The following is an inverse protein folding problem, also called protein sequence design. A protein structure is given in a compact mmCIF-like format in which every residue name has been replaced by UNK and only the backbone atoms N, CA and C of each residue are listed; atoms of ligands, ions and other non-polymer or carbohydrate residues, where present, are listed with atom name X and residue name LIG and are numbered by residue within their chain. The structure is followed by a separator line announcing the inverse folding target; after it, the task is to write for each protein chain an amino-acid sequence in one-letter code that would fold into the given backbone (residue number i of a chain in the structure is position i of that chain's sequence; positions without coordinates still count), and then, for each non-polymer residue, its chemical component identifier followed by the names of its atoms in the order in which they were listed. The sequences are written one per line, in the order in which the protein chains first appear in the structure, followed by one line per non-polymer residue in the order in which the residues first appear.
data_IF_361102737030
#
_entry.id   IF_361102737030
#
_cell.length_a   1.000
_cell.length_b   1.000
_cell.length_c   1.000
_cell.angle_alpha   90.00
_cell.angle_beta   90.00
_cell.angle_gamma   90.00
#
_symmetry.space_group_name_H-M   'P 1'
#
loop_
_entity.id
_entity.type
_entity.pdbx_description
1 polymer ?
#
# COMPACT_ATOMS: atom_id res chain seq x y z
N UNK A 1 4.00 29.95 5.38
CA UNK A 1 5.58 29.80 4.86
C UNK A 1 5.73 28.34 5.99
N UNK A 2 5.55 27.49 6.07
CA UNK A 2 6.07 26.30 7.28
C UNK A 2 7.85 26.36 7.78
N UNK A 3 7.46 26.39 9.18
CA UNK A 3 8.88 26.55 9.88
C UNK A 3 9.60 25.33 10.33
N UNK A 4 10.44 24.94 9.09
CA UNK A 4 11.16 23.72 9.20
C UNK A 4 12.11 23.49 10.22
N UNK A 5 12.34 24.73 10.82
CA UNK A 5 13.37 24.51 11.80
C UNK A 5 12.52 23.41 13.36
N UNK A 6 11.44 24.50 13.55
CA UNK A 6 10.34 24.15 14.73
C UNK A 6 9.80 22.07 13.80
N UNK A 7 9.65 22.46 12.73
CA UNK A 7 9.17 21.16 12.00
C UNK A 7 10.31 19.84 12.32
N UNK A 8 11.05 20.51 11.86
CA UNK A 8 12.44 19.10 12.68
C UNK A 8 12.14 18.78 13.80
N UNK A 9 12.50 19.60 14.62
CA UNK A 9 12.19 19.52 15.94
C UNK A 9 11.71 18.60 16.72
N UNK A 10 9.91 19.02 16.29
CA UNK A 10 9.08 17.69 16.35
C UNK A 10 8.96 16.61 15.46
N UNK A 11 9.49 16.75 14.65
CA UNK A 11 9.72 15.18 13.78
C UNK A 11 10.94 13.93 14.56
N UNK A 12 12.00 15.03 15.14
CA UNK A 12 12.60 14.54 16.15
C UNK A 12 12.03 13.95 17.22
N UNK A 13 11.50 14.63 17.71
CA UNK A 13 10.60 14.01 19.10
C UNK A 13 9.87 13.14 19.09
N UNK A 14 9.36 13.00 17.76
CA UNK A 14 8.15 11.76 17.02
C UNK A 14 9.23 10.55 17.13
N UNK A 15 10.18 11.07 16.66
CA UNK A 15 11.11 9.33 16.06
C UNK A 15 11.84 8.75 17.37
N UNK A 16 12.10 9.74 18.30
CA UNK A 16 12.37 8.73 19.54
C UNK A 16 10.95 8.45 20.41
N UNK A 17 9.98 9.30 20.54
CA UNK A 17 8.87 8.53 20.72
C UNK A 17 8.44 7.41 20.02
N UNK A 18 8.34 7.07 19.35
CA UNK A 18 7.81 5.22 18.43
C UNK A 18 9.16 5.04 18.14
N UNK A 19 10.28 5.15 18.31
CA UNK A 19 11.67 4.10 17.98
C UNK A 19 11.73 3.84 16.74
N UNK A 20 11.43 4.91 16.29
CA UNK A 20 11.85 5.30 14.21
C UNK A 20 13.09 5.54 14.27
N UNK A 21 14.38 5.25 13.67
CA UNK A 21 15.34 5.89 13.19
C UNK A 21 15.45 6.86 12.71
N UNK A 22 14.55 7.20 11.35
CA UNK A 22 14.64 8.15 10.60
C UNK A 22 13.44 8.49 9.74
N UNK A 23 13.33 9.79 9.59
CA UNK A 23 12.78 10.27 8.33
C UNK A 23 13.42 11.09 7.46
N UNK A 24 12.31 10.89 6.32
CA UNK A 24 12.74 11.71 5.20
C UNK A 24 11.29 12.42 4.84
N UNK A 25 11.34 13.74 4.53
CA UNK A 25 10.25 14.59 4.46
C UNK A 25 10.14 14.94 3.26
N UNK A 26 9.28 15.29 2.59
CA UNK A 26 8.64 16.36 1.53
C UNK A 26 8.05 16.90 1.40
N UNK A 27 7.57 18.47 1.41
CA UNK A 27 5.90 18.75 1.15
C UNK A 27 6.22 19.40 -0.26
N UNK A 28 5.48 19.41 -1.18
CA UNK A 28 5.07 20.01 -2.51
C UNK A 28 4.13 20.83 -2.37
N UNK A 29 4.02 22.42 -2.42
CA UNK A 29 2.70 23.50 -2.69
C UNK A 29 3.51 24.39 -3.40
N UNK A 30 2.22 24.30 -4.59
CA UNK A 30 2.07 25.17 -5.61
C UNK A 30 3.52 25.62 -6.34
N UNK A 31 3.22 23.88 -7.04
CA UNK A 31 4.88 23.56 -7.44
C UNK A 31 6.35 23.66 -6.93
N UNK A 32 6.31 24.41 -5.75
CA UNK A 32 7.68 24.19 -5.07
C UNK A 32 7.79 22.75 -4.19
N UNK A 33 8.97 22.49 -3.92
CA UNK A 33 9.31 21.31 -3.42
C UNK A 33 10.26 21.82 -2.15
N UNK A 34 9.77 21.62 -0.92
CA UNK A 34 10.72 21.49 0.41
C UNK A 34 11.03 20.12 0.85
N UNK A 35 12.27 20.21 1.22
CA UNK A 35 12.60 18.89 1.73
C UNK A 35 13.28 19.20 2.47
N UNK A 36 13.58 17.31 3.67
CA UNK A 36 14.46 17.77 5.00
C UNK A 36 14.40 15.86 5.37
N UNK A 37 15.66 15.78 6.32
CA UNK A 37 15.63 14.48 6.82
C UNK A 37 16.10 14.40 8.20
N UNK A 38 15.49 13.76 9.09
CA UNK A 38 15.87 13.88 10.55
C UNK A 38 16.26 12.45 10.79
N UNK A 39 16.83 11.74 11.77
CA UNK A 39 17.50 10.69 11.96
C UNK A 39 18.51 10.32 11.54
N UNK A 40 18.74 8.84 11.78
CA UNK A 40 20.11 8.09 10.96
C UNK A 40 18.99 6.78 10.61
N UNK A 41 20.02 7.05 8.60
CA UNK A 41 20.18 6.02 7.95
C UNK A 41 20.08 5.02 8.30
N UNK A 42 21.36 4.75 9.20
CA UNK A 42 21.64 3.44 9.25
C UNK A 42 22.46 3.50 10.94
N UNK A 43 21.60 3.07 11.50
CA UNK A 43 21.79 2.87 13.12
C UNK A 43 23.62 2.19 13.46
N UNK A 44 23.53 1.45 12.49
CA UNK A 44 24.80 0.38 12.95
C UNK A 44 26.10 1.20 12.98
N UNK A 45 26.20 2.00 11.69
CA UNK A 45 26.76 2.87 11.17
C UNK A 45 26.96 4.38 11.58
N UNK A 46 25.73 4.60 12.34
CA UNK A 46 25.76 6.17 12.36
C UNK A 46 25.20 7.46 11.34
N UNK A 47 25.72 6.61 10.13
CA UNK A 47 25.56 7.09 8.97
C UNK A 47 23.66 8.03 9.64
N UNK A 48 24.06 9.51 9.25
CA UNK A 48 22.75 10.29 9.27
C UNK A 48 21.84 10.37 8.05
N UNK A 49 20.50 10.60 8.05
CA UNK A 49 19.39 10.82 7.18
C UNK A 49 19.46 12.10 6.47
N UNK A 50 19.70 12.34 5.27
CA UNK A 50 20.07 13.22 4.27
C UNK A 50 18.85 13.43 3.60
N UNK A 51 18.36 14.44 3.30
CA UNK A 51 17.14 14.69 2.11
C UNK A 51 17.41 13.98 0.96
N UNK A 52 18.40 13.80 0.27
CA UNK A 52 18.26 12.66 -0.74
C UNK A 52 18.73 11.60 -0.10
N UNK A 53 18.53 10.85 1.17
CA UNK A 53 18.50 9.39 1.12
C UNK A 53 17.42 8.48 0.38
N UNK A 54 17.49 7.16 -0.05
CA UNK A 54 17.07 6.62 -0.69
C UNK A 54 16.32 5.15 0.05
N UNK A 55 14.90 5.49 0.57
CA UNK A 55 14.19 4.72 1.02
C UNK A 55 13.51 3.71 -0.21
N UNK A 56 12.70 2.26 0.53
CA UNK A 56 11.71 1.60 -0.05
C UNK A 56 10.85 1.91 -0.17
N UNK A 57 9.83 1.93 -1.15
CA UNK A 57 8.79 2.65 -1.41
C UNK A 57 7.71 1.88 -1.11
N UNK A 58 8.12 0.41 -1.37
CA UNK A 58 7.02 -0.96 -1.10
C UNK A 58 5.69 -0.67 -1.80
N UNK A 59 4.61 -1.05 -1.48
CA UNK A 59 3.14 -0.93 -2.36
C UNK A 59 2.95 0.45 -2.85
N UNK A 60 3.73 1.47 -2.50
CA UNK A 60 3.59 2.78 -3.31
C UNK A 60 4.10 3.06 -4.87
N UNK A 61 5.00 1.56 -4.79
CA UNK A 61 5.22 1.33 -6.38
C UNK A 61 4.23 1.12 -7.34
N UNK A 62 3.09 0.78 -7.14
CA UNK A 62 2.04 0.60 -7.73
C UNK A 62 1.11 1.89 -8.65
N UNK A 63 1.59 2.76 -7.96
CA UNK A 63 0.66 4.38 -8.33
C UNK A 63 2.08 4.52 -10.26
N UNK A 64 3.40 4.27 -9.35
CA UNK A 64 3.97 4.39 -10.90
C UNK A 64 3.60 3.14 -12.01
N UNK A 65 4.09 1.70 -11.63
CA UNK A 65 3.11 0.83 -12.67
C UNK A 65 2.07 1.04 -13.34
N UNK A 66 0.97 1.59 -12.88
CA UNK A 66 -0.33 2.17 -12.68
C UNK A 66 0.05 2.83 -13.80
N UNK A 67 0.68 5.18 -13.77
CA UNK A 67 0.93 5.31 -14.84
C UNK A 67 1.67 4.91 -16.13
N UNK A 68 2.38 3.87 -15.88
CA UNK A 68 3.28 3.35 -17.06
C UNK A 68 2.44 2.59 -17.95
N UNK A 69 1.07 1.82 -16.92
CA UNK A 69 0.16 0.98 -18.06
C UNK A 69 -0.87 2.14 -18.22
N UNK A 70 -1.51 2.99 -18.16
CA UNK A 70 -2.24 3.76 -18.42
C UNK A 70 -1.48 4.53 -19.84
N UNK A 71 -0.15 5.01 -19.50
CA UNK A 71 0.69 5.73 -21.16
C UNK A 71 0.27 4.36 -22.02
N UNK A 72 0.82 2.77 -21.95
CA UNK A 72 -0.08 2.01 -22.76
C UNK A 72 -1.59 2.14 -23.36
N UNK A 73 -3.01 2.54 -22.32
CA UNK A 73 -3.96 3.21 -22.92
C UNK A 73 -3.89 4.16 -23.70
N UNK A 74 -3.60 5.27 -23.80
CA UNK A 74 -3.53 6.35 -24.27
C UNK A 74 -3.05 6.09 -25.84
N UNK A 75 -1.97 5.23 -25.34
CA UNK A 75 -1.32 4.90 -27.22
C UNK A 75 -2.16 3.77 -27.76
N UNK A 76 -3.54 3.56 -27.12
CA UNK A 76 -4.08 2.30 -27.81
C UNK A 76 -3.79 0.99 -27.87
N UNK A 77 -2.84 0.76 -27.23
CA UNK A 77 -1.83 -0.51 -27.64
C UNK A 77 -2.66 -1.48 -26.40
N UNK A 78 -3.04 -0.96 -25.50
CA UNK A 78 -3.70 -1.74 -24.33
C UNK A 78 -5.47 -1.21 -24.30
N UNK A 79 -5.83 -2.03 -23.64
CA UNK A 79 -7.09 -1.24 -23.15
C UNK A 79 -7.94 -1.70 -21.68
N UNK A 80 -8.44 -0.69 -20.81
CA UNK A 80 -8.83 -1.69 -19.45
C UNK A 80 -10.01 -2.31 -19.47
N UNK A 81 -10.81 -2.47 -20.34
CA UNK A 81 -11.83 -3.37 -20.19
C UNK A 81 -11.90 -4.31 -21.37
N UNK A 82 -10.59 -5.02 -22.49
CA UNK A 82 -10.40 -6.12 -22.58
C UNK A 82 -9.92 -7.07 -21.91
N UNK A 83 -10.27 -8.61 -21.81
CA UNK A 83 -9.56 -9.26 -20.97
C UNK A 83 -7.93 -9.86 -20.97
N UNK A 84 -7.81 -9.92 -19.73
CA UNK A 84 -6.23 -9.90 -19.92
C UNK A 84 -5.43 -11.09 -20.76
N UNK A 85 -6.51 -12.22 -21.55
CA UNK A 85 -6.37 -13.08 -22.12
C UNK A 85 -6.19 -12.29 -23.77
N UNK A 86 -6.35 -11.30 -24.05
CA UNK A 86 -6.14 -9.89 -25.40
C UNK A 86 -4.48 -10.02 -25.44
N UNK A 87 -4.06 -10.00 -24.42
CA UNK A 87 -2.73 -9.47 -24.47
C UNK A 87 -1.53 -11.03 -24.14
N UNK A 88 -2.21 -11.73 -23.00
CA UNK A 88 -1.71 -12.72 -22.59
C UNK A 88 -2.62 -13.89 -23.28
N UNK A 89 -2.60 -14.58 -23.89
CA UNK A 89 -3.25 -15.96 -24.73
C UNK A 89 -3.21 -17.37 -23.55
N UNK A 90 -2.23 -16.85 -22.91
CA UNK A 90 -1.74 -18.11 -21.70
C UNK A 90 -2.13 -18.38 -20.79
N UNK A 91 -2.80 -17.38 -20.80
CA UNK A 91 -3.30 -16.59 -18.71
C UNK A 91 -4.77 -17.33 -18.65
N UNK A 92 -4.59 -18.47 -17.50
CA UNK A 92 -5.42 -18.66 -16.92
C UNK A 92 -5.59 -18.71 -15.37
N UNK A 93 -6.42 -19.23 -14.85
CA UNK A 93 -6.89 -19.49 -13.16
C UNK A 93 -7.92 -20.85 -13.37
N UNK A 94 -8.26 -20.92 -12.30
CA UNK A 94 -8.88 -22.51 -11.89
C UNK A 94 -10.07 -21.79 -12.34
N UNK A 95 -10.81 -20.69 -12.19
CA UNK A 95 -12.52 -20.07 -12.81
C UNK A 95 -12.17 -19.62 -13.83
N UNK A 96 -12.90 -20.29 -14.78
CA UNK A 96 -12.55 -20.27 -16.08
C UNK A 96 -13.36 -18.61 -16.61
N UNK A 97 -14.33 -18.19 -15.73
CA UNK A 97 -15.44 -17.43 -15.54
C UNK A 97 -13.86 -16.15 -15.64
N UNK A 98 -13.59 -16.25 -14.61
CA UNK A 98 -12.57 -15.25 -14.41
C UNK A 98 -11.01 -15.55 -15.66
N UNK A 99 -10.64 -16.74 -15.88
CA UNK A 99 -9.99 -16.57 -16.97
C UNK A 99 -10.01 -16.03 -18.79
N UNK A 100 -11.86 -16.23 -18.61
CA UNK A 100 -11.92 -15.27 -19.80
C UNK A 100 -12.65 -13.80 -19.51
N UNK A 101 -12.71 -13.53 -18.27
CA UNK A 101 -13.38 -12.02 -18.58
C UNK A 101 -12.65 -10.77 -17.23
N UNK A 102 -11.28 -11.30 -16.45
CA UNK A 102 -10.88 -10.37 -16.02
C UNK A 102 -9.57 -9.50 -17.17
N UNK A 103 -9.69 -8.50 -16.31
CA UNK A 103 -9.08 -6.89 -17.32
C UNK A 103 -8.16 -6.38 -16.75
N UNK A 104 -7.65 -5.49 -17.42
CA UNK A 104 -6.80 -4.91 -16.38
C UNK A 104 -7.28 -3.55 -15.56
N UNK A 105 -8.51 -3.42 -15.57
CA UNK A 105 -8.99 -2.53 -14.72
C UNK A 105 -9.39 -3.26 -12.93
N UNK A 106 -9.83 -4.18 -13.36
CA UNK A 106 -9.91 -5.15 -11.94
C UNK A 106 -8.36 -5.26 -11.42
N UNK A 107 -7.46 -5.67 -12.14
CA UNK A 107 -6.22 -5.53 -11.30
C UNK A 107 -5.72 -4.72 -10.41
N UNK A 108 -5.88 -3.26 -11.48
CA UNK A 108 -5.42 -1.91 -11.37
C UNK A 108 -6.35 -1.23 -10.25
N UNK A 109 -7.09 -1.88 -9.57
CA UNK A 109 -7.89 -1.63 -8.64
C UNK A 109 -8.54 -2.40 -7.69
N UNK A 110 -7.80 -3.76 -8.00
CA UNK A 110 -7.53 -5.27 -7.04
C UNK A 110 -9.33 -5.74 -6.32
N UNK A 111 -9.81 -5.73 -7.70
CA UNK A 111 -11.38 -6.42 -7.86
C UNK A 111 -11.36 -7.73 -8.22
N UNK A 112 -10.06 -8.17 -9.01
CA UNK A 112 -9.89 -9.18 -9.62
C UNK A 112 -10.22 -10.73 -8.60
N UNK A 113 -10.16 -10.99 -7.46
CA UNK A 113 -10.55 -11.97 -6.82
C UNK A 113 -9.58 -13.29 -6.76
N UNK A 114 -8.70 -13.42 -7.69
CA UNK A 114 -7.47 -14.23 -7.81
C UNK A 114 -6.57 -14.73 -6.34
N UNK A 115 -6.42 -15.56 -5.85
CA UNK A 115 -5.74 -15.60 -4.89
C UNK A 115 -3.98 -15.84 -5.09
N UNK A 116 -2.89 -15.21 -4.39
CA UNK A 116 -1.81 -14.80 -4.95
C UNK A 116 -0.98 -16.55 -4.69
N UNK A 117 -1.45 -17.29 -5.59
CA UNK A 117 -0.68 -18.95 -5.29
C UNK A 117 0.03 -19.04 -6.36
N UNK A 118 1.21 -18.40 -6.56
CA UNK A 118 2.11 -18.79 -8.30
C UNK A 118 3.48 -19.47 -6.90
N UNK A 119 3.58 -20.06 -6.46
CA UNK A 119 4.63 -20.33 -5.48
C UNK A 119 6.09 -19.68 -5.71
N UNK A 120 7.32 -20.28 -5.99
CA UNK A 120 8.18 -19.49 -6.05
C UNK A 120 8.99 -19.25 -7.59
N UNK A 121 8.13 -18.13 -8.01
CA UNK A 121 9.11 -17.48 -9.73
C UNK A 121 10.35 -17.60 -9.81
N UNK A 122 11.12 -17.28 -9.06
CA UNK A 122 12.29 -17.05 -9.20
C UNK A 122 12.81 -15.30 -8.92
N UNK A 123 14.03 -14.97 -9.34
CA UNK A 123 14.99 -13.99 -9.07
C UNK A 123 14.88 -13.49 -10.94
N UNK A 124 14.79 -13.90 -11.62
CA UNK A 124 15.23 -13.90 -13.18
C UNK A 124 14.34 -12.17 -13.75
N UNK A 125 14.75 -12.29 -14.94
CA UNK A 125 13.98 -11.38 -15.84
C UNK A 125 12.57 -11.94 -16.47
N UNK A 126 12.25 -13.03 -16.22
CA UNK A 126 11.23 -13.83 -17.01
C UNK A 126 9.96 -13.99 -16.10
N UNK A 127 10.40 -13.49 -14.58
CA UNK A 127 9.56 -13.66 -13.23
C UNK A 127 8.01 -13.43 -13.29
N UNK A 128 7.57 -12.70 -14.14
CA UNK A 128 6.28 -12.64 -14.18
C UNK A 128 5.80 -13.20 -15.10
N UNK A 129 6.42 -13.42 -16.48
CA UNK A 129 6.08 -14.85 -16.73
C UNK A 129 5.88 -16.30 -16.43
N UNK A 130 6.88 -16.56 -15.43
CA UNK A 130 6.97 -17.46 -14.44
C UNK A 130 5.50 -17.64 -13.60
N UNK A 131 5.23 -16.53 -13.11
CA UNK A 131 4.00 -16.15 -11.95
C UNK A 131 2.84 -16.26 -12.77
N UNK A 132 2.34 -15.39 -14.23
CA UNK A 132 1.51 -15.95 -15.00
C UNK A 132 1.23 -17.16 -15.23
N UNK A 133 2.42 -18.37 -15.27
CA UNK A 133 2.04 -19.65 -16.06
C UNK A 133 1.68 -20.31 -14.84
N UNK A 134 2.75 -19.97 -13.19
CA UNK A 134 2.33 -20.90 -12.12
C UNK A 134 0.67 -20.54 -11.64
N UNK A 135 0.38 -19.43 -12.22
CA UNK A 135 -1.34 -19.68 -10.91
C UNK A 135 -2.46 -20.47 -12.31
N UNK A 136 -1.97 -21.08 -13.01
CA UNK A 136 -3.13 -22.02 -14.27
C UNK A 136 -4.30 -22.49 -13.00
N UNK A 137 -3.98 -22.95 -12.01
CA UNK A 137 -4.72 -23.70 -10.94
C UNK A 137 -4.77 -22.78 -9.62
N UNK A 138 -4.95 -21.21 -9.43
CA UNK A 138 -5.12 -20.76 -8.67
C UNK A 138 -6.71 -20.46 -7.98
N UNK A 139 -6.98 -20.68 -6.97
CA UNK A 139 -8.25 -20.44 -7.07
C UNK A 139 -8.99 -19.27 -7.07
N UNK A 140 -10.38 -19.08 -6.98
CA UNK A 140 -10.86 -17.50 -6.42
C UNK A 140 -10.72 -17.33 -4.90
N UNK A 141 -10.72 -16.16 -4.19
CA UNK A 141 -11.22 -15.97 -2.67
C UNK A 141 -12.77 -15.09 -3.29
N UNK A 142 -12.96 -13.87 -3.93
CA UNK A 142 -14.17 -14.01 -4.38
C UNK A 142 -14.44 -13.64 -5.47
N UNK A 143 -15.84 -13.30 -5.90
CA UNK A 143 -16.23 -13.57 -7.68
C UNK A 143 -15.69 -12.38 -7.96
N UNK A 144 -15.22 -11.90 -9.56
CA UNK A 144 -14.55 -11.08 -10.09
C UNK A 144 -15.67 -9.64 -10.04
N UNK A 145 -14.50 -8.70 -10.05
CA UNK A 145 -16.06 -7.44 -9.94
C UNK A 145 -16.35 -7.06 -8.65
N UNK A 146 -16.75 -8.31 -7.24
CA UNK A 146 -17.77 -8.63 -6.35
C UNK A 146 -17.24 -7.45 -5.29
N UNK A 147 -15.95 -6.92 -4.94
CA UNK A 147 -15.37 -6.78 -3.52
C UNK A 147 -13.91 -6.50 -4.07
N UNK A 148 -13.69 -5.38 -3.44
CA UNK A 148 -11.94 -4.61 -3.02
C UNK A 148 -11.63 -6.17 -2.86
N UNK A 149 -10.79 -6.49 -2.83
CA UNK A 149 -9.66 -7.76 -2.40
C UNK A 149 -7.97 -7.22 -2.64
N UNK A 150 -7.46 -6.61 -1.77
CA UNK A 150 -5.73 -5.94 -2.48
C UNK A 150 -5.05 -7.71 -2.86
N UNK A 151 -4.85 -7.29 -4.05
CA UNK A 151 -4.00 -8.39 -4.97
C UNK A 151 -2.54 -7.40 -4.61
N UNK A 152 -1.67 -7.40 -3.97
CA UNK A 152 -0.12 -7.06 -3.49
C UNK A 152 0.59 -7.03 -4.80
N UNK A 153 0.71 -8.24 -4.93
CA UNK A 153 2.13 -9.01 -5.66
C UNK A 153 1.43 -9.52 -7.50
N UNK A 154 0.41 -10.34 -7.26
CA UNK A 154 -0.22 -11.14 -8.29
C UNK A 154 -0.53 -10.28 -9.48
N UNK A 155 -1.56 -9.77 -8.76
CA UNK A 155 -2.56 -8.17 -10.15
C UNK A 155 -1.43 -7.42 -10.61
N UNK A 156 -0.36 -7.11 -10.08
CA UNK A 156 0.60 -5.82 -10.27
C UNK A 156 1.85 -6.69 -11.78
N UNK A 157 1.97 -7.73 -10.74
CA UNK A 157 2.83 -9.09 -11.91
C UNK A 157 2.32 -9.32 -13.18
N UNK A 158 0.53 -9.02 -13.09
CA UNK A 158 -0.01 -9.50 -14.36
C UNK A 158 -0.39 -8.36 -15.43
N UNK A 159 0.23 -7.48 -14.68
CA UNK A 159 0.22 -6.15 -15.05
C UNK A 159 1.12 -5.43 -15.76
N UNK A 160 2.27 -6.14 -14.78
CA UNK A 160 3.78 -5.97 -15.68
C UNK A 160 4.24 -7.08 -16.73
N UNK A 161 3.47 -8.07 -16.61
CA UNK A 161 3.56 -8.58 -17.35
C UNK A 161 2.97 -8.47 -19.13
N UNK A 162 2.06 -7.75 -19.13
CA UNK A 162 1.63 -7.03 -20.23
C UNK A 162 2.56 -5.92 -20.91
N UNK A 163 2.80 -5.13 -19.96
CA UNK A 163 4.01 -4.51 -20.34
C UNK A 163 5.27 -4.80 -20.94
N UNK A 164 5.93 -5.31 -20.18
CA UNK A 164 6.72 -6.60 -20.74
C UNK A 164 6.37 -6.96 -22.48
N UNK A 165 5.26 -7.79 -22.34
CA UNK A 165 5.16 -8.20 -24.08
C UNK A 165 4.62 -6.94 -24.63
N UNK A 166 4.21 -5.74 -24.17
CA UNK A 166 3.87 -4.72 -25.18
C UNK A 166 5.01 -3.87 -25.62
N UNK A 167 6.20 -3.45 -24.91
CA UNK A 167 7.50 -3.38 -25.04
C UNK A 167 8.63 -4.07 -25.41
N UNK A 168 8.61 -5.61 -25.04
CA UNK A 168 9.46 -6.24 -25.45
C UNK A 168 10.20 -6.15 -24.50
N UNK A 169 10.26 -5.77 -23.57
CA UNK A 169 11.55 -5.45 -22.07
C UNK A 169 11.05 -5.86 -20.95
N UNK A 170 12.15 -6.14 -20.21
CA UNK A 170 11.69 -6.55 -18.29
C UNK A 170 11.02 -5.21 -18.25
N UNK A 171 9.82 -5.67 -17.20
CA UNK A 171 9.83 -4.04 -16.32
C UNK A 171 10.14 -2.76 -15.33
N UNK A 172 11.77 -3.54 -15.20
CA UNK A 172 11.89 -2.89 -14.60
C UNK A 172 13.20 -1.60 -15.63
N UNK A 173 12.87 -2.06 -16.84
CA UNK A 173 13.67 -0.93 -18.36
C UNK A 173 12.51 -0.18 -18.84
N UNK A 174 11.85 -0.97 -18.86
CA UNK A 174 10.46 -0.05 -19.47
C UNK A 174 9.72 1.00 -18.17
N UNK A 175 10.06 0.60 -17.08
CA UNK A 175 9.67 1.55 -16.02
C UNK A 175 10.86 3.26 -15.84
N UNK A 176 12.18 2.88 -16.21
CA UNK A 176 13.37 3.69 -16.15
C UNK A 176 12.69 4.44 -17.86
N UNK A 177 12.22 4.09 -18.82
CA UNK A 177 12.15 4.57 -19.98
C UNK A 177 10.85 5.02 -20.14
N UNK A 178 9.66 4.50 -19.70
CA UNK A 178 8.35 4.93 -19.33
C UNK A 178 7.82 6.26 -18.45
N UNK A 179 8.83 5.67 -17.12
CA UNK A 179 7.92 6.71 -16.16
C UNK A 179 9.34 7.32 -15.35
N UNK A 180 10.38 7.28 -15.39
CA UNK A 180 11.71 7.50 -14.61
C UNK A 180 12.15 8.38 -14.85
N UNK A 181 12.86 8.14 -16.14
CA UNK A 181 13.40 9.26 -17.27
C UNK A 181 12.62 10.61 -17.43
N UNK A 182 11.20 9.90 -17.85
CA UNK A 182 10.77 11.34 -18.49
C UNK A 182 10.24 12.73 -16.77
N UNK A 183 10.22 11.64 -16.05
CA UNK A 183 10.33 12.24 -14.69
C UNK A 183 11.40 13.42 -13.80
N UNK A 184 12.33 12.38 -14.79
CA UNK A 184 13.61 12.95 -13.97
C UNK A 184 14.42 12.41 -12.82
N UNK A 185 13.08 11.47 -12.33
CA UNK A 185 13.60 10.45 -11.15
C UNK A 185 15.20 9.30 -11.42
N UNK A 186 16.16 10.61 -10.99
CA UNK A 186 17.52 9.63 -11.01
C UNK A 186 17.21 8.99 -9.78
N UNK A 187 17.27 9.35 -8.62
CA UNK A 187 17.56 8.82 -7.64
C UNK A 187 16.48 7.30 -7.53
N UNK A 188 15.37 7.20 -8.08
CA UNK A 188 14.44 6.07 -8.31
C UNK A 188 15.22 4.89 -8.74
N UNK A 189 14.57 3.42 -8.15
CA UNK A 189 15.63 2.78 -9.19
C UNK A 189 14.12 1.28 -8.93
N UNK A 190 14.11 0.70 -9.58
CA UNK A 190 13.64 -1.03 -9.58
C UNK A 190 14.26 -2.23 -9.09
N UNK A 191 15.58 -1.71 -8.54
CA UNK A 191 16.06 -3.17 -8.36
C UNK A 191 16.73 -2.49 -7.12
N UNK A 192 16.55 -3.77 -5.98
CA UNK A 192 17.99 -3.47 -5.03
C UNK A 192 19.79 -2.84 -5.67
N UNK A 193 19.94 -3.71 -6.23
CA UNK A 193 21.20 -3.74 -6.90
C UNK A 193 21.82 -2.36 -7.63
N UNK A 194 20.83 -1.47 -8.31
CA UNK A 194 20.85 -0.09 -9.18
C UNK A 194 20.89 0.69 -7.61
N UNK A 195 20.56 1.03 -6.54
CA UNK A 195 20.59 1.24 -5.44
C UNK A 195 21.64 2.13 -4.82
N UNK A 196 21.98 3.18 -4.91
CA UNK A 196 23.80 3.83 -4.24
C UNK A 196 23.96 3.39 -2.72
N UNK A 197 24.44 2.49 -2.75
CA UNK A 197 24.68 1.91 -1.13
C UNK A 197 25.27 3.08 -0.14
N UNK A 198 25.53 4.40 -0.91
CA UNK A 198 26.10 5.24 0.27
C UNK A 198 24.87 5.97 0.57
N UNK A 199 24.35 5.82 -0.44
CA UNK A 199 22.61 6.64 0.13
C UNK A 199 21.25 6.16 0.64
N UNK A 200 21.47 4.78 0.61
CA UNK A 200 20.49 3.67 0.74
C UNK A 200 20.19 3.70 2.85
N UNK A 201 18.91 4.04 3.20
CA UNK A 201 18.25 4.02 4.30
C UNK A 201 18.29 2.25 4.54
N UNK A 202 18.88 2.03 5.72
CA UNK A 202 18.59 0.44 6.04
C UNK A 202 17.79 0.39 7.08
N UNK A 203 16.78 -0.84 6.84
CA UNK A 203 15.34 -1.10 7.39
C UNK A 203 15.66 -1.92 8.61
N UNK A 204 14.72 -0.87 9.84
CA UNK A 204 14.85 -1.31 11.07
C UNK A 204 13.07 -1.63 11.35
N UNK A 205 13.46 -3.10 12.44
CA UNK A 205 12.49 -3.45 13.40
C UNK A 205 12.67 -3.18 14.62
N UNK A 206 11.26 -2.98 15.40
CA UNK A 206 11.51 -2.68 16.68
C UNK A 206 10.11 -3.99 17.75
N UNK A 207 11.41 -4.53 18.54
CA UNK A 207 10.44 -5.28 19.58
C UNK A 207 10.33 -5.07 20.71
N UNK A 208 11.03 -3.62 21.33
CA UNK A 208 11.06 -2.54 22.34
C UNK A 208 11.02 -1.31 22.53
N UNK A 209 10.62 -0.65 22.48
CA UNK A 209 11.27 1.22 22.91
C UNK A 209 13.02 0.55 23.77
N UNK A 210 13.25 0.00 24.57
CA UNK A 210 14.43 -0.29 25.33
C UNK A 210 15.22 -0.95 24.99
N UNK A 211 15.00 -2.02 23.46
CA UNK A 211 15.84 -2.60 23.01
C UNK A 211 16.15 -1.46 21.88
N UNK A 212 15.71 -0.81 21.31
CA UNK A 212 15.95 -0.05 19.75
C UNK A 212 15.48 -0.25 18.69
N UNK A 213 16.28 0.26 17.60
CA UNK A 213 16.13 -0.40 16.59
C UNK A 213 16.84 -1.62 16.04
N UNK A 214 16.31 -2.74 15.34
CA UNK A 214 16.69 -3.82 15.40
C UNK A 214 17.04 -3.92 13.21
N UNK A 215 18.25 -4.06 13.07
CA UNK A 215 18.24 -3.97 11.41
C UNK A 215 17.71 -5.07 11.17
N UNK A 216 16.44 -4.99 9.52
CA UNK A 216 15.72 -5.99 8.97
C UNK A 216 16.91 -7.13 8.82
N UNK A 217 16.37 -8.68 9.04
CA UNK A 217 16.98 -9.82 8.06
C UNK A 217 16.43 -9.64 6.72
N UNK A 218 15.80 -8.84 6.35
CA UNK A 218 15.38 -8.59 4.73
C UNK A 218 15.37 -7.33 4.21
N UNK A 219 16.60 -7.92 3.52
CA UNK A 219 16.81 -5.89 2.85
C UNK A 219 16.22 -5.65 2.35
N UNK A 220 15.52 -6.61 1.17
CA UNK A 220 14.87 -5.94 0.03
C UNK A 220 13.84 -7.73 -0.40
N UNK A 221 12.66 -6.88 -0.94
CA UNK A 221 11.57 -7.79 -1.40
C UNK A 221 11.99 -9.10 -2.50
N UNK A 222 11.16 -9.54 -2.69
CA UNK A 222 11.99 -11.20 -3.40
C UNK A 222 10.87 -10.02 -4.95
N UNK A 223 12.00 -10.76 -6.54
CA UNK A 223 11.60 -9.80 -7.59
C UNK A 223 9.96 -9.80 -7.64
N UNK A 224 9.16 -11.00 -7.11
CA UNK A 224 7.99 -11.37 -7.05
C UNK A 224 7.13 -9.61 -6.94
N UNK A 225 7.61 -9.01 -6.07
CA UNK A 225 6.87 -8.28 -5.80
C UNK A 225 7.31 -7.04 -6.54
N UNK A 226 8.40 -7.33 -7.36
CA UNK A 226 9.02 -5.78 -8.22
C UNK A 226 7.82 -4.46 -8.53
N UNK A 227 6.56 -4.86 -9.55
CA UNK A 227 5.78 -4.09 -10.29
C UNK A 227 4.58 -3.72 -9.11
N UNK A 228 5.03 -4.11 -7.98
CA UNK A 228 3.73 -4.49 -6.84
C UNK A 228 4.27 -3.45 -5.77
N UNK A 229 5.82 -2.90 -5.31
CA UNK A 229 6.47 -3.06 -4.42
C UNK A 229 8.17 -2.43 -4.18
N UNK A 230 8.88 -2.77 -5.81
CA UNK A 230 10.04 -3.31 -6.13
C UNK A 230 10.53 -1.26 -6.28
N UNK A 231 10.43 -0.80 -5.90
CA UNK A 231 10.78 0.60 -6.08
C UNK A 231 11.58 1.45 -5.16
N UNK A 232 12.30 1.61 -4.94
CA UNK A 232 13.32 2.62 -3.86
C UNK A 232 13.42 4.33 -4.51
N UNK A 233 13.24 5.15 -3.39
CA UNK A 233 13.07 6.72 -4.08
C UNK A 233 13.55 7.12 -3.21
N UNK A 234 13.61 8.80 -3.19
CA UNK A 234 13.89 9.95 -2.58
C UNK A 234 12.17 10.40 -2.07
N UNK A 235 12.49 11.32 -1.32
CA UNK A 235 11.27 12.43 -0.72
C UNK A 235 10.91 13.51 -2.10
N UNK A 236 11.79 14.15 -3.27
CA UNK A 236 11.73 14.72 -4.13
C UNK A 236 10.87 13.75 -4.80
N UNK A 237 11.58 12.82 -5.24
CA UNK A 237 11.56 12.10 -6.57
C UNK A 237 9.76 11.79 -6.44
N UNK A 238 9.18 11.17 -4.84
CA UNK A 238 8.22 11.04 -4.87
C UNK A 238 7.34 11.98 -4.82
N UNK A 239 7.73 13.08 -4.54
CA UNK A 239 7.08 14.21 -4.59
C UNK A 239 6.84 15.12 -6.34
N UNK A 240 7.62 14.39 -7.37
CA UNK A 240 7.78 14.79 -8.50
C UNK A 240 6.69 13.80 -9.29
N UNK A 241 6.33 12.58 -8.75
CA UNK A 241 5.23 11.75 -8.95
C UNK A 241 4.06 12.46 -8.18
N UNK A 242 3.81 12.95 -7.25
CA UNK A 242 2.76 13.68 -6.77
C UNK A 242 2.26 14.95 -7.52
N UNK A 243 2.98 15.28 -7.89
CA UNK A 243 3.12 17.00 -9.21
C UNK A 243 2.45 16.52 -10.46
N UNK A 244 2.36 14.97 -10.56
CA UNK A 244 1.82 14.50 -11.85
C UNK A 244 0.51 14.72 -11.50
N UNK A 245 -0.33 14.18 -10.32
CA UNK A 245 -1.80 14.15 -10.27
C UNK A 245 -2.10 15.71 -10.01
N UNK A 246 -1.12 16.57 -9.34
CA UNK A 246 -1.61 17.99 -9.29
C UNK A 246 -1.99 18.88 -10.21
N UNK A 247 -1.00 18.38 -11.34
CA UNK A 247 -0.95 19.29 -12.66
C UNK A 247 -1.52 18.34 -14.26
N UNK A 248 -2.45 17.79 -13.69
CA UNK A 248 -3.19 16.92 -14.96
C UNK A 248 -1.63 16.08 -15.71
N UNK A 249 -1.34 15.34 -14.78
CA UNK A 249 -0.56 14.45 -15.93
C UNK A 249 0.99 15.38 -16.59
N UNK A 250 1.41 16.05 -15.93
CA UNK A 250 2.41 16.92 -16.07
C UNK A 250 3.92 16.91 -15.14
N UNK A 251 4.89 16.77 -15.12
CA UNK A 251 5.84 16.84 -14.42
C UNK A 251 5.99 18.08 -14.31
N UNK A 252 7.61 18.47 -12.80
CA UNK A 252 7.58 19.43 -12.14
C UNK A 252 8.48 20.33 -13.00
N UNK A 253 9.22 19.45 -14.46
CA UNK A 253 9.36 20.87 -15.95
C UNK A 253 8.72 20.85 -16.66
N UNK A 254 6.92 20.46 -16.40
CA UNK A 254 6.08 20.72 -17.53
C UNK A 254 6.01 19.84 -18.70
N UNK A 255 6.87 18.30 -18.40
CA UNK A 255 7.04 17.37 -18.93
C UNK A 255 5.71 16.62 -19.41
N UNK A 256 4.85 16.57 -20.05
CA UNK A 256 3.83 15.55 -20.07
C UNK A 256 3.79 14.43 -20.36
N UNK A 257 3.28 13.68 -19.04
CA UNK A 257 3.72 11.92 -19.39
C UNK A 257 2.10 11.48 -19.53
N UNK A 258 1.04 12.15 -19.05
CA UNK A 258 -0.39 11.57 -19.40
C UNK A 258 -0.75 12.92 -20.00
N UNK A 259 -2.08 12.28 -20.59
CA UNK A 259 -3.50 13.46 -20.47
C UNK A 259 -4.24 13.52 -19.61
N UNK A 260 -4.67 14.91 -19.39
CA UNK A 260 -5.51 14.96 -18.13
C UNK A 260 -7.16 13.84 -17.88
N UNK A 261 -7.54 13.36 -19.53
CA UNK A 261 -8.14 12.50 -19.60
C UNK A 261 -7.54 11.29 -18.71
N UNK A 262 -6.21 10.74 -19.24
CA UNK A 262 -5.92 9.90 -18.37
C UNK A 262 -6.07 10.07 -16.63
N UNK A 263 -5.66 11.35 -16.53
CA UNK A 263 -5.28 11.09 -15.42
C UNK A 263 -6.55 11.19 -14.43
N UNK A 264 -7.42 11.71 -15.06
CA UNK A 264 -8.83 11.72 -14.49
C UNK A 264 -9.48 10.49 -14.19
N UNK A 265 -8.96 9.32 -15.17
CA UNK A 265 -9.46 8.43 -15.52
C UNK A 265 -8.89 7.23 -14.41
N UNK A 266 -7.49 7.89 -13.81
CA UNK A 266 -7.04 7.15 -12.94
C UNK A 266 -7.55 7.20 -11.38
N UNK A 267 -8.18 8.44 -11.60
CA UNK A 267 -8.51 9.07 -10.11
C UNK A 267 -9.65 8.98 -9.81
N UNK A 268 -10.73 8.87 -10.98
CA UNK A 268 -12.52 8.66 -10.72
C UNK A 268 -13.06 7.33 -11.25
N UNK A 269 -11.54 6.57 -11.82
CA UNK A 269 -12.12 5.07 -11.88
C UNK A 269 -12.23 4.01 -10.54
N UNK A 270 -13.41 4.53 -9.26
CA UNK A 270 -13.06 3.87 -8.04
C UNK A 270 -14.13 2.79 -7.73
N UNK A 271 -13.91 2.06 -6.85
CA UNK A 271 -13.94 0.86 -6.20
C UNK A 271 -14.55 1.31 -4.46
N UNK A 272 -15.65 0.79 -3.73
CA UNK A 272 -16.02 0.81 -2.40
C UNK A 272 -14.28 -0.29 -1.80
N UNK A 273 -13.96 0.64 -0.64
CA UNK A 273 -13.41 0.01 0.14
C UNK A 273 -14.26 -0.49 1.30
N UNK A 274 -14.28 -2.20 1.32
CA UNK A 274 -15.30 -2.75 2.60
C UNK A 274 -14.59 -2.24 4.30
N UNK A 275 -13.37 -2.14 4.11
CA UNK A 275 -13.13 -1.38 5.54
C UNK A 275 -12.65 0.03 5.11
N UNK A 276 -13.54 1.54 5.60
CA UNK A 276 -13.14 2.71 5.09
C UNK A 276 -12.38 3.26 6.15
N UNK A 277 -12.16 2.28 7.36
CA UNK A 277 -11.07 3.03 8.40
C UNK A 277 -9.62 3.15 8.66
N UNK A 278 -9.01 2.03 7.24
CA UNK A 278 -7.82 1.58 7.16
C UNK A 278 -7.03 2.71 6.16
N UNK A 279 -7.56 3.02 5.80
CA UNK A 279 -7.38 3.86 4.35
C UNK A 279 -8.16 4.83 3.46
N UNK A 280 -9.21 4.76 3.54
CA UNK A 280 -10.32 5.74 2.86
C UNK A 280 -11.30 4.86 2.71
N UNK A 281 -12.14 5.65 1.97
CA UNK A 281 -13.90 4.96 1.24
C UNK A 281 -13.63 4.29 -0.03
N UNK A 282 -12.68 4.39 -0.51
CA UNK A 282 -12.41 4.10 -1.95
C UNK A 282 -10.73 3.61 -2.42
N UNK A 283 -10.49 2.77 -3.83
CA UNK A 283 -9.60 2.75 -3.71
C UNK A 283 -9.53 3.05 -5.72
N UNK A 284 -9.05 3.55 -6.27
CA UNK A 284 -8.56 3.73 -7.87
C UNK A 284 -7.60 3.28 -8.43
N UNK A 285 -7.28 3.93 -9.65
CA UNK A 285 -6.37 3.02 -10.54
C UNK A 285 -5.28 3.01 -10.02
N UNK A 286 -4.41 1.98 -8.85
CA UNK A 286 -3.08 2.62 -8.74
C UNK A 286 -3.23 3.69 -6.99
N UNK A 287 -4.21 3.78 -7.06
CA UNK A 287 -4.35 5.16 -5.46
C UNK A 287 -5.26 4.51 -4.44
N UNK A 288 -5.26 5.24 -3.30
CA UNK A 288 -6.20 5.21 -2.38
C UNK A 288 -7.06 6.60 -2.26
N UNK A 289 -8.08 6.50 -2.19
CA UNK A 289 -9.13 7.51 -1.93
C UNK A 289 -9.47 8.05 -0.94
N UNK A 290 -9.15 8.52 0.17
CA UNK A 290 -9.13 9.29 1.16
C UNK A 290 -10.45 9.93 1.32
N UNK A 291 -11.46 9.79 2.56
CA UNK A 291 -12.20 11.38 3.09
C UNK A 291 -11.46 12.14 4.18
N UNK A 292 -11.10 13.05 4.12
CA UNK A 292 -10.18 14.03 5.35
C UNK A 292 -11.25 14.89 5.40
N UNK A 293 -12.41 15.03 6.49
CA UNK A 293 -13.14 16.16 6.80
C UNK A 293 -14.05 16.47 5.48
N UNK A 294 -14.58 15.54 4.29
CA UNK A 294 -15.51 16.01 3.63
C UNK A 294 -14.47 16.50 2.27
N UNK A 295 -13.18 16.34 2.20
CA UNK A 295 -12.32 16.41 0.98
C UNK A 295 -11.09 15.45 0.63
N UNK A 296 -11.73 15.22 -0.59
CA UNK A 296 -11.00 14.01 -1.22
C UNK A 296 -9.23 13.87 -1.37
N UNK A 297 -9.20 13.66 -0.63
CA UNK A 297 -7.70 13.36 -0.42
C UNK A 297 -6.67 11.74 -1.15
N UNK A 298 -6.04 12.05 -1.99
CA UNK A 298 -5.58 10.75 -2.69
C UNK A 298 -3.86 10.52 -2.12
N UNK A 299 -4.20 8.55 -1.96
CA UNK A 299 -2.86 8.39 -0.93
C UNK A 299 -2.18 7.14 -1.92
N UNK A 300 -0.81 7.22 -1.70
CA UNK A 300 -0.29 6.29 -1.56
C UNK A 300 0.24 5.86 -0.75
N UNK A 301 0.26 4.55 0.01
CA UNK A 301 1.36 4.23 0.98
C UNK A 301 1.69 2.40 0.54
N UNK A 302 2.75 2.88 1.40
CA UNK A 302 3.98 0.92 0.84
C UNK A 302 4.73 1.28 2.43
N UNK A 303 5.03 -0.54 2.33
CA UNK A 303 5.65 -1.12 3.54
C UNK A 303 6.33 -2.23 3.38
N UNK A 304 7.81 -2.13 3.30
CA UNK A 304 8.64 -3.28 3.08
C UNK A 304 9.03 -3.31 4.39
N UNK A 305 9.92 -4.38 4.88
CA UNK A 305 10.47 -5.22 6.30
C UNK A 305 11.23 -4.45 6.37
N UNK A 306 10.96 -3.38 6.95
CA UNK A 306 11.50 -1.97 8.66
C UNK A 306 11.95 -1.17 7.51
N UNK A 307 11.06 -0.79 6.51
CA UNK A 307 10.58 0.35 5.95
C UNK A 307 9.56 0.75 5.12
N UNK A 308 8.74 2.36 5.43
CA UNK A 308 7.73 2.86 5.33
C UNK A 308 7.85 4.00 4.47
N UNK A 309 6.86 4.16 3.80
CA UNK A 309 6.81 5.29 2.63
C UNK A 309 4.75 5.61 2.56
N UNK A 310 4.34 6.99 2.95
CA UNK A 310 3.16 7.62 3.20
C UNK A 310 3.51 8.29 2.32
N UNK A 311 2.24 8.74 1.28
CA UNK A 311 2.37 9.89 0.35
C UNK A 311 0.56 10.23 0.57
N UNK A 312 0.30 11.50 0.87
CA UNK A 312 -0.83 12.41 0.96
C UNK A 312 -0.99 13.47 -0.20
N UNK A 313 -1.55 13.44 -1.15
CA UNK A 313 -1.98 14.16 -2.62
C UNK A 313 -3.27 14.93 -2.53
N UNK A 314 -3.10 16.63 -2.04
CA UNK A 314 -4.49 17.07 -1.75
C UNK A 314 -4.97 18.15 -3.04
N UNK A 315 -5.44 17.70 -4.09
CA UNK A 315 -5.76 18.67 -5.21
C UNK A 315 -6.26 19.85 -4.97
N UNK A 316 -7.12 20.46 -4.17
CA UNK A 316 -8.08 21.64 -3.47
C UNK A 316 -6.96 22.22 -3.21
N UNK A 317 -5.93 21.84 -2.65
CA UNK A 317 -4.85 22.80 -1.51
C UNK A 317 -3.56 22.84 -2.20
N UNK A 318 -3.81 22.21 -4.23
CA UNK A 318 -2.17 22.08 -4.58
C UNK A 318 -0.99 22.12 -3.51
N UNK A 319 -1.10 20.77 -3.12
CA UNK A 319 -0.43 20.21 -1.69
C UNK A 319 -0.18 18.77 -1.37
N UNK A 320 1.01 18.08 -1.40
CA UNK A 320 1.42 16.71 -1.25
C UNK A 320 2.21 16.95 -0.32
N UNK A 321 2.27 15.90 0.59
CA UNK A 321 3.39 15.13 1.53
C UNK A 321 3.55 14.26 1.51
N UNK A 322 5.00 13.91 1.36
CA UNK A 322 5.22 13.00 1.91
C UNK A 322 6.27 12.30 3.17
N UNK A 323 5.66 10.90 3.39
CA UNK A 323 7.27 10.52 4.99
C UNK A 323 7.49 9.40 4.18
N UNK A 324 8.77 9.03 4.39
CA UNK A 324 9.74 8.00 4.20
C UNK A 324 10.39 7.75 5.51
N UNK A 325 10.48 6.53 5.85
CA UNK A 325 11.24 5.87 7.44
C UNK A 325 11.89 4.73 7.11
N UNK A 326 12.67 5.03 7.95
CA UNK A 326 13.28 3.12 8.16
C UNK A 326 13.41 2.46 9.27
N UNK A 327 12.12 2.45 9.82
CA UNK A 327 11.51 2.00 10.84
C UNK A 327 10.06 2.37 11.29
N UNK A 328 9.19 1.29 11.65
CA UNK A 328 7.55 0.95 11.53
C UNK A 328 7.23 -0.23 10.90
N UNK A 329 5.94 0.21 10.62
CA UNK A 329 4.83 0.74 10.81
C UNK A 329 4.32 1.41 11.77
N UNK A 330 3.93 2.78 12.13
CA UNK A 330 3.65 3.49 13.19
C UNK A 330 2.25 4.21 12.77
N UNK A 331 1.12 4.26 12.20
CA UNK A 331 0.72 5.58 11.86
C UNK A 331 0.22 6.59 12.14
N UNK A 332 -0.01 6.56 13.94
CA UNK A 332 0.02 7.29 14.80
C UNK A 332 1.48 8.82 14.10
N UNK A 333 2.35 8.25 14.20
CA UNK A 333 3.90 8.61 13.83
C UNK A 333 3.01 9.73 12.67
N UNK A 334 2.88 9.22 11.18
CA UNK A 334 2.60 9.39 10.22
C UNK A 334 1.34 10.62 10.35
N UNK A 335 0.43 10.07 11.10
CA UNK A 335 -0.60 10.85 11.27
C UNK A 335 -0.28 12.12 11.90
N UNK A 336 0.13 12.12 13.34
CA UNK A 336 0.79 13.40 13.83
C UNK A 336 1.73 14.64 12.64
N UNK A 337 2.59 13.80 12.14
CA UNK A 337 3.30 14.75 10.79
C UNK A 337 2.73 15.09 10.15
N UNK A 338 1.64 14.73 9.30
CA UNK A 338 0.61 15.41 8.55
C UNK A 338 -0.39 16.02 9.11
N UNK A 339 -0.54 15.64 10.04
CA UNK A 339 -1.70 16.74 11.14
C UNK A 339 -0.82 18.41 10.97
N UNK A 340 0.21 17.94 11.79
CA UNK A 340 1.49 18.81 11.86
C UNK A 340 1.66 20.22 10.58
N UNK A 341 2.11 19.16 8.92
CA UNK A 341 2.47 19.77 7.90
C UNK A 341 1.45 20.58 7.39
N UNK A 342 0.04 20.29 7.04
CA UNK A 342 -0.95 20.27 6.86
C UNK A 342 -1.45 21.27 7.54
N UNK A 343 -1.84 21.31 8.85
CA UNK A 343 -2.55 22.67 9.53
C UNK A 343 -1.54 23.68 9.38
N UNK A 344 -0.42 23.77 8.81
CA UNK A 344 0.46 25.13 8.39
C UNK A 344 0.28 25.44 7.41
N UNK A 345 -0.57 24.95 6.16
CA UNK A 345 -1.05 25.18 4.37
C UNK A 345 -3.02 25.51 4.72
N UNK A 346 -3.55 25.38 5.62
CA UNK A 346 -4.88 25.53 6.37
C UNK A 346 -5.52 24.01 5.71
N UNK A 347 -5.11 23.26 5.45
CA UNK A 347 -5.42 22.07 4.99
C UNK A 347 -5.47 20.81 5.55
N UNK A 348 -6.94 19.99 5.14
CA UNK A 348 -7.35 18.83 6.24
C UNK A 348 -6.32 18.32 6.63
N UNK A 349 -6.09 17.60 8.27
CA UNK A 349 -5.74 16.58 8.55
C UNK A 349 -6.17 15.27 8.67
N UNK A 350 -5.55 14.15 8.43
CA UNK A 350 -6.25 13.03 9.05
C UNK A 350 -7.11 12.75 9.66
N UNK A 351 -8.26 11.96 9.96
CA UNK A 351 -9.24 11.80 10.79
C UNK A 351 -8.56 11.71 11.82
N UNK A 352 -9.92 11.48 12.92
CA UNK A 352 -9.44 10.94 13.68
C UNK A 352 -9.75 9.53 13.84
N UNK A 353 -9.33 8.04 14.68
CA UNK A 353 -9.13 7.08 14.58
C UNK A 353 -11.11 6.64 14.84
N UNK A 354 -11.87 5.44 14.55
CA UNK A 354 -12.64 5.23 14.64
C UNK A 354 -13.05 4.89 15.94
N UNK A 355 -14.37 5.33 16.78
CA UNK A 355 -14.40 5.02 17.93
C UNK A 355 -15.69 3.58 17.95
N UNK A 356 -15.74 2.71 18.83
CA UNK A 356 -16.43 1.79 19.28
C UNK A 356 -18.21 2.69 19.65
N UNK A 357 -19.33 1.91 19.28
CA UNK A 357 -20.52 2.28 19.77
C UNK A 357 -21.14 1.24 20.43
N UNK A 358 -20.67 1.88 21.84
CA UNK A 358 -21.25 1.30 23.11
C UNK A 358 -22.96 1.07 23.50
N UNK A 359 -23.33 1.35 22.40
CA UNK A 359 -25.19 1.36 22.53
C UNK A 359 -25.48 0.51 21.65
N UNK A 360 -24.46 -0.16 20.13
CA UNK A 360 -24.71 -1.12 19.66
C UNK A 360 -25.08 -2.38 20.14
N UNK A 361 -26.17 -2.76 19.69
CA UNK A 361 -26.69 -4.25 20.21
C UNK A 361 -26.47 -5.12 18.65
N UNK A 362 -25.75 -6.07 18.95
CA UNK A 362 -25.43 -7.14 17.27
C UNK A 362 -26.01 -8.45 17.88
N UNK A 363 -26.61 -9.30 17.20
CA UNK A 363 -26.89 -10.98 16.72
C UNK A 363 -25.17 -11.68 16.29
N UNK A 364 -24.54 -11.64 17.84
CA UNK A 364 -23.42 -12.31 17.48
C UNK A 364 -23.48 -13.84 16.56
N UNK A 365 -24.40 -14.71 16.76
CA UNK A 365 -24.42 -15.69 15.66
C UNK A 365 -24.06 -15.54 14.51
N UNK A 366 -24.66 -14.12 13.62
CA UNK A 366 -24.22 -13.73 12.67
C UNK A 366 -22.55 -13.60 12.08
N UNK A 367 -21.98 -13.08 13.08
CA UNK A 367 -20.56 -13.04 12.83
C UNK A 367 -19.40 -14.40 12.94
N UNK A 368 -19.75 -15.13 13.95
CA UNK A 368 -19.31 -16.04 14.12
C UNK A 368 -19.08 -17.24 13.03
N UNK A 369 -17.62 -17.79 12.58
CA UNK A 369 -17.02 -18.67 11.75
C UNK A 369 -16.13 -18.20 11.66
N UNK A 370 -15.02 -19.40 10.56
CA UNK A 370 -14.17 -19.58 10.05
C UNK A 370 -13.81 -18.81 8.61
N UNK A 371 -13.13 -17.42 8.75
CA UNK A 371 -12.81 -17.02 7.34
C UNK A 371 -10.92 -17.00 6.80
N UNK A 372 -11.39 -17.83 6.09
CA UNK A 372 -10.08 -18.32 5.43
C UNK A 372 -9.65 -18.24 3.79
N UNK A 373 -8.37 -17.94 3.40
CA UNK A 373 -8.02 -18.05 2.36
C UNK A 373 -6.42 -19.04 2.64
N UNK A 374 -6.17 -19.37 1.54
CA UNK A 374 -4.69 -20.48 1.44
C UNK A 374 -3.35 -20.04 2.53
N UNK A 375 -3.15 -20.44 3.02
CA UNK A 375 -1.93 -19.83 3.83
C UNK A 375 -2.51 -18.92 5.40
N UNK A 376 -3.55 -18.57 5.49
CA UNK A 376 -4.29 -17.22 6.49
C UNK A 376 -5.78 -17.41 6.91
N UNK A 377 -5.87 -17.64 8.12
CA UNK A 377 -6.99 -18.33 8.61
C UNK A 377 -7.30 -17.40 9.71
N UNK A 378 -8.74 -16.95 10.07
CA UNK A 378 -9.13 -16.12 11.02
C UNK A 378 -10.86 -16.76 11.40
N UNK A 379 -10.39 -16.37 13.06
CA UNK A 379 -11.53 -17.25 13.26
C UNK A 379 -12.44 -16.50 14.81
N UNK A 380 -13.69 -16.00 14.39
CA UNK A 380 -14.13 -15.35 14.83
C UNK A 380 -15.42 -15.84 15.57
N UNK A 381 -15.70 -15.63 17.19
CA UNK A 381 -16.12 -16.44 17.91
C UNK A 381 -17.02 -15.14 18.64
N UNK A 382 -18.52 -15.40 19.53
CA UNK A 382 -18.99 -14.94 20.91
C UNK A 382 -18.18 -15.54 22.12
N UNK A 383 -17.83 -14.24 22.90
CA UNK A 383 -17.42 -14.85 24.29
C UNK A 383 -18.21 -14.01 25.01
N UNK A 384 -18.60 -14.12 26.32
CA UNK A 384 -19.15 -13.39 27.22
C UNK A 384 -19.93 -12.04 26.45
N UNK A 385 -20.25 -11.85 25.84
CA UNK A 385 -21.11 -11.18 25.27
C UNK A 385 -20.44 -10.26 24.11
N UNK A 386 -19.37 -10.78 23.44
CA UNK A 386 -18.77 -10.10 22.97
C UNK A 386 -18.16 -10.74 21.58
N UNK A 387 -17.81 -10.21 20.35
CA UNK A 387 -16.96 -10.37 19.93
C UNK A 387 -15.63 -10.98 19.61
N UNK A 388 -14.59 -11.92 19.65
CA UNK A 388 -13.42 -12.03 19.68
C UNK A 388 -12.61 -12.29 18.13
N UNK A 389 -11.34 -12.20 17.79
CA UNK A 389 -11.20 -12.74 16.29
C UNK A 389 -9.85 -13.33 16.70
N UNK A 390 -9.20 -14.05 15.98
CA UNK A 390 -8.23 -15.29 16.85
C UNK A 390 -7.79 -15.82 15.06
N UNK A 391 -6.31 -15.77 15.37
CA UNK A 391 -5.45 -16.29 13.87
C UNK A 391 -4.11 -16.04 14.11
N UNK A 392 -3.68 -17.91 13.78
CA UNK A 392 -2.00 -17.88 13.61
C UNK A 392 -1.11 -16.95 13.02
N UNK A 393 -0.26 -16.44 14.02
CA UNK A 393 0.76 -15.73 13.28
C UNK A 393 2.44 -16.79 12.61
N UNK A 394 2.84 -16.20 11.64
CA UNK A 394 3.79 -16.98 11.01
C UNK A 394 5.28 -17.65 12.76
N UNK A 395 5.19 -18.57 12.76
CA UNK A 395 6.07 -18.88 13.59
C UNK A 395 7.88 -18.49 13.68
N UNK A 396 7.89 -17.69 12.84
CA UNK A 396 9.72 -17.16 12.61
C UNK A 396 8.89 -15.54 12.79
N UNK A 397 8.05 -14.78 12.43
CA UNK A 397 7.50 -13.87 12.68
C UNK A 397 7.19 -13.15 14.46
N UNK A 398 6.47 -14.62 14.83
CA UNK A 398 6.41 -14.45 16.49
C UNK A 398 7.27 -14.44 16.89
N UNK A 399 8.37 -15.65 16.51
CA UNK A 399 9.89 -15.75 17.24
C UNK A 399 10.33 -14.37 17.46
N UNK A 400 10.17 -13.84 16.44
CA UNK A 400 10.93 -12.85 16.34
C UNK A 400 10.77 -11.14 17.33
N UNK A 401 9.09 -11.83 16.76
CA UNK A 401 8.67 -10.39 17.80
C UNK A 401 8.54 -10.65 19.49
N UNK A 402 8.72 -11.79 19.67
CA UNK A 402 8.10 -12.62 20.96
C UNK A 402 6.82 -12.50 21.32
N UNK A 403 5.93 -12.77 20.21
CA UNK A 403 4.22 -13.01 20.22
C UNK A 403 4.21 -14.63 20.24
N UNK A 404 2.86 -14.55 21.14
CA UNK A 404 2.48 -15.66 20.53
C UNK A 404 2.25 -16.45 19.43
N UNK A 405 2.01 -17.85 18.75
CA UNK A 405 1.89 -18.04 17.97
C UNK A 405 0.45 -17.79 17.55
N UNK A 406 -0.42 -17.61 18.14
CA UNK A 406 -1.79 -17.45 17.93
C UNK A 406 -2.30 -15.84 18.74
N UNK A 407 -2.78 -15.45 17.96
CA UNK A 407 -3.20 -13.61 18.52
C UNK A 407 -4.94 -13.80 18.60
N UNK A 408 -5.11 -13.23 19.73
CA UNK A 408 -6.87 -13.03 20.54
C UNK A 408 -7.14 -11.46 20.40
N UNK A 409 -7.95 -10.52 20.08
CA UNK A 409 -8.50 -9.76 19.52
C UNK A 409 -9.80 -9.45 20.08
N UNK A 410 -10.23 -8.33 21.16
CA UNK A 410 -11.46 -7.92 20.71
C UNK A 410 -12.28 -7.32 19.88
N UNK A 411 -13.28 -7.38 19.39
CA UNK A 411 -13.57 -6.95 18.40
C UNK A 411 -14.74 -5.68 18.83
N UNK A 412 -14.53 -4.55 18.84
CA UNK A 412 -15.64 -3.74 19.57
C UNK A 412 -16.19 -2.85 18.50
N UNK A 413 -17.55 -3.06 18.18
CA UNK A 413 -18.32 -2.54 17.37
C UNK A 413 -18.21 -0.96 16.81
N UNK A 414 -17.86 -0.62 15.53
CA UNK A 414 -18.01 0.74 15.40
C UNK A 414 -19.34 0.91 14.28
N UNK A 415 -19.68 0.07 13.94
CA UNK A 415 -21.06 -0.24 13.13
C UNK A 415 -21.44 -1.82 13.34
N UNK A 416 -22.66 -1.99 12.28
CA UNK A 416 -23.12 -3.77 12.00
C UNK A 416 -22.07 -4.12 11.58
N UNK A 417 -20.99 -3.72 10.69
CA UNK A 417 -20.43 -4.10 9.47
C UNK A 417 -18.82 -4.16 9.96
N UNK A 418 -18.55 -3.04 10.56
CA UNK A 418 -17.28 -2.87 11.44
C UNK A 418 -16.95 -2.84 12.82
N UNK A 419 -15.40 -3.21 13.03
CA UNK A 419 -14.73 -3.13 13.97
C UNK A 419 -13.24 -2.92 14.27
N UNK A 420 -13.30 -2.21 16.02
CA UNK A 420 -12.16 -2.24 16.04
C UNK A 420 -11.55 -3.16 16.64
N UNK A 421 -10.28 -3.22 16.67
CA UNK A 421 -9.36 -4.35 17.18
C UNK A 421 -8.06 -3.28 17.73
N UNK A 422 -8.28 -3.42 19.20
CA UNK A 422 -7.80 -2.94 20.28
C UNK A 422 -6.70 -3.37 20.02
N UNK A 423 -5.65 -1.94 20.56
CA UNK A 423 -3.71 -2.55 20.34
C UNK A 423 -3.58 -3.53 21.50
N UNK A 424 -3.18 -4.63 21.51
CA UNK A 424 -2.41 -5.64 22.20
C UNK A 424 -1.38 -4.93 23.07
N UNK A 425 -0.51 -3.99 22.70
CA UNK A 425 0.55 -3.42 23.11
C UNK A 425 0.64 -1.58 22.74
N UNK A 426 1.62 -1.23 23.33
CA UNK A 426 2.11 0.12 22.83
C UNK A 426 2.75 0.76 21.81
N UNK A 427 3.22 -0.86 21.20
CA UNK A 427 4.16 -0.69 19.67
C UNK A 427 2.79 -1.34 19.23
N UNK A 428 1.53 -1.13 19.13
CA UNK A 428 0.87 -1.79 17.95
C UNK A 428 0.37 -0.79 17.94
N UNK A 429 -0.75 -0.16 16.70
CA UNK A 429 -1.61 0.51 16.10
C UNK A 429 -2.68 -0.07 16.70
N UNK A 430 -3.89 0.42 16.66
CA UNK A 430 -5.22 -0.17 16.45
C UNK A 430 -5.46 -0.43 15.36
N UNK A 431 -6.54 -1.26 14.90
CA UNK A 431 -6.84 -2.08 13.71
C UNK A 431 -8.06 -1.94 13.19
N UNK A 432 -8.67 -2.23 11.65
CA UNK A 432 -10.12 -2.37 11.62
C UNK A 432 -10.46 -3.73 10.83
N UNK A 433 -11.53 -4.03 10.92
CA UNK A 433 -11.69 -5.13 10.47
C UNK A 433 -13.72 -5.23 9.54
N UNK A 434 -13.75 -5.35 9.05
CA UNK A 434 -15.21 -5.20 8.09
C UNK A 434 -15.59 -7.23 8.18
N UNK A 435 -17.11 -7.16 8.63
CA UNK A 435 -17.80 -8.35 8.45
C UNK A 435 -18.98 -8.32 7.60
N UNK A 436 -18.90 -8.37 6.56
CA UNK A 436 -19.99 -7.67 5.79
C UNK A 436 -20.75 -9.28 4.46
N UNK A 437 -21.23 -8.51 3.72
CA UNK A 437 -22.23 -9.00 2.42
C UNK A 437 -22.80 -10.86 3.05
N UNK A 438 -24.15 -9.72 3.91
CA UNK A 438 -24.72 -10.84 4.85
C UNK A 438 -25.46 -11.53 3.69
N UNK A 439 -25.65 -12.98 3.82
CA UNK A 439 -26.91 -13.75 3.07
C UNK A 439 -27.01 -14.89 4.53
N UNK A 440 -28.62 -15.27 3.90
CA UNK A 440 -29.23 -16.36 4.85
C UNK A 440 -28.77 -15.57 6.32
N UNK A 441 -28.71 -14.41 7.00
CA UNK A 441 -28.72 -13.66 7.90
C UNK A 441 -26.96 -13.70 8.40
N UNK A 442 -25.82 -14.60 7.58
CA UNK A 442 -24.53 -14.75 8.17
C UNK A 442 -23.82 -13.67 7.10
N UNK A 443 -22.20 -13.42 8.17
CA UNK A 443 -21.75 -12.27 6.96
C UNK A 443 -20.27 -13.40 6.24
N UNK A 444 -20.46 -13.14 5.10
CA UNK A 444 -19.82 -13.96 4.27
C UNK A 444 -18.34 -13.59 3.93
N UNK A 445 -18.11 -12.62 4.44
CA UNK A 445 -16.67 -11.91 3.74
C UNK A 445 -15.65 -11.17 5.58
N UNK A 446 -15.09 -11.67 5.93
CA UNK A 446 -13.71 -10.49 6.42
C UNK A 446 -12.78 -10.24 5.68
N UNK A 447 -12.97 -8.82 6.22
CA UNK A 447 -11.93 -8.01 5.13
C UNK A 447 -11.17 -7.12 6.16
N UNK A 448 -9.92 -7.93 6.46
CA UNK A 448 -8.38 -6.88 6.97
C UNK A 448 -7.38 -6.61 6.69
N UNK A 449 -6.43 -5.44 6.78
CA UNK A 449 -5.36 -5.40 6.05
C UNK A 449 -5.61 -5.40 4.08
N UNK A 450 -6.76 -4.67 3.94
CA UNK A 450 -7.18 -4.32 2.59
C UNK A 450 -7.49 -6.05 2.06
N UNK A 451 -7.49 -7.34 2.72
CA UNK A 451 -7.50 -8.56 2.29
C UNK A 451 -9.04 -8.82 1.90
N UNK A 452 -9.38 -9.52 1.56
CA UNK A 452 -10.98 -10.52 1.76
C UNK A 452 -10.45 -11.95 2.28
N UNK A 453 -11.42 -12.37 3.17
CA UNK A 453 -11.16 -13.53 3.23
C UNK A 453 -12.69 -14.33 3.67
N UNK A 454 -13.08 -15.04 2.36
CA UNK A 454 -14.27 -15.91 2.35
C UNK A 454 -14.64 -16.88 3.67
N UNK A 455 -16.03 -17.05 4.13
CA UNK A 455 -16.58 -17.65 5.19
C UNK A 455 -16.67 -19.32 4.62
N UNK A 456 -15.93 -20.01 5.29
CA UNK A 456 -15.98 -21.51 5.37
C UNK A 456 -17.23 -22.38 5.31
#
# INVERSE_FOLDING_TARGET
MIDISETRERVAGLLAEYGIPSAAIGILHEGRVTEFAVGSANVTTGAAAMPDTIYQCGSMTKTWTALAFLQLVEEGTVDLDQPVRTYLPEFRVADSDVTAHVTPRHLLNHTNGIEELYGDPGEGDDVYASMVAAIADAPQVFPLGHTHGYSAALGYAILARILETADAMPWHRLMRRRVLDPLRQRDTTCRPQDVDPARAATGHLLRSLDEGPIRTPVPHLPRAFGAGGGIASTARDVLSLAHVFLDEGRSLDGTRLLSPAAIDEMLNSRVPLPDPYMFGPAWALGLIVCDWHGETVYATDGSTIGQNARLRILPDHDLAVTVLTNGGPREPFAAKIFDAILSAFGAPGPPDPPKPDPALTLELPRYEGVYARPGTEFEVTARSGSLHVSFALDPMHARFLGKPDRLDYDLLPISETHFLMPPASPLEDPQTLALYDFTDGRARYLHTNSRVFPRE
#
